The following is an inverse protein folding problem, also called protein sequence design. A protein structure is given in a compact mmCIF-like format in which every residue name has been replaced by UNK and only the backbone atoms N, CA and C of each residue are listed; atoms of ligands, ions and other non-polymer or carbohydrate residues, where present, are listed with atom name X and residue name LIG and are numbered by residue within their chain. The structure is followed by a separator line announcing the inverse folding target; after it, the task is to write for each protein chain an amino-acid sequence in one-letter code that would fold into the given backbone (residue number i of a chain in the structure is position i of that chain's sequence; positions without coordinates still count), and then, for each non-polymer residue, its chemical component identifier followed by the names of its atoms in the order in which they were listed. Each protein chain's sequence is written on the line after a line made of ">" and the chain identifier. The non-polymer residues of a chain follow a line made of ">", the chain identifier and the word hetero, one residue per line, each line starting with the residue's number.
data_IF_965606631205
#
_entry.id   IF_965606631205
#
_cell.length_a   1.000
_cell.length_b   1.000
_cell.length_c   1.000
_cell.angle_alpha   90.00
_cell.angle_beta   90.00
_cell.angle_gamma   90.00
#
_symmetry.space_group_name_H-M   'P 1'
#
loop_
_entity.id
_entity.type
_entity.pdbx_description
1 polymer ?
#
# COMPACT_ATOMS: atom_id res chain seq x y z
N UNK A 1 -14.56 -14.34 -17.62
CA UNK A 1 -13.62 -12.77 -17.30
C UNK A 1 -12.66 -13.33 -16.87
N UNK A 2 -11.44 -13.69 -17.05
CA UNK A 2 -10.43 -14.17 -16.59
C UNK A 2 -9.24 -12.53 -16.23
N UNK A 3 -9.87 -11.97 -14.82
CA UNK A 3 -9.19 -10.82 -14.42
C UNK A 3 -7.74 -11.69 -13.91
N UNK A 4 -6.81 -10.92 -14.80
CA UNK A 4 -4.97 -11.47 -15.08
C UNK A 4 -5.13 -10.41 -13.73
N UNK A 5 -4.47 -11.12 -12.47
CA UNK A 5 -3.98 -10.45 -11.59
C UNK A 5 -2.67 -9.59 -11.36
N UNK A 6 -2.78 -8.36 -11.18
CA UNK A 6 -2.03 -7.16 -11.74
C UNK A 6 -0.60 -7.35 -11.21
N UNK A 7 -0.26 -7.62 -12.64
CA UNK A 7 1.55 -8.06 -11.96
C UNK A 7 2.20 -6.67 -11.80
N UNK A 8 2.79 -7.01 -10.61
CA UNK A 8 3.62 -6.05 -9.68
C UNK A 8 4.80 -5.66 -10.15
N UNK A 9 5.39 -4.30 -10.47
CA UNK A 9 6.46 -3.59 -11.43
C UNK A 9 7.71 -2.98 -10.53
N UNK A 10 7.11 -2.45 -9.20
CA UNK A 10 7.90 -1.48 -8.46
C UNK A 10 8.23 -2.80 -7.22
N UNK A 11 7.35 -3.49 -6.40
CA UNK A 11 7.06 -4.24 -5.42
C UNK A 11 7.94 -5.76 -5.49
N UNK A 12 8.62 -5.85 -5.09
CA UNK A 12 9.80 -7.41 -5.22
C UNK A 12 8.82 -8.44 -5.33
N UNK A 13 8.91 -9.05 -5.97
CA UNK A 13 7.85 -10.48 -5.92
C UNK A 13 8.37 -10.90 -4.35
N UNK A 14 9.72 -11.10 -3.65
CA UNK A 14 9.69 -11.79 -2.79
C UNK A 14 9.08 -11.64 -1.44
N UNK A 15 9.09 -9.76 -1.62
CA UNK A 15 7.94 -9.25 0.03
C UNK A 15 6.89 -9.73 -0.27
N UNK A 16 6.30 -9.40 -1.78
CA UNK A 16 4.86 -10.04 -1.66
C UNK A 16 4.45 -11.31 -1.13
N UNK A 17 5.49 -12.47 -1.25
CA UNK A 17 5.69 -13.78 -0.88
C UNK A 17 6.12 -14.14 0.82
N UNK A 18 6.41 -13.02 1.49
CA UNK A 18 6.53 -12.79 2.77
C UNK A 18 5.82 -12.23 3.74
N UNK A 19 4.82 -11.69 3.03
CA UNK A 19 3.66 -11.60 4.11
C UNK A 19 3.00 -12.98 4.39
N UNK A 20 3.05 -12.44 6.01
CA UNK A 20 2.27 -13.65 6.89
C UNK A 20 1.43 -13.72 7.88
N UNK A 21 0.37 -12.36 7.29
CA UNK A 21 -0.60 -11.70 7.92
C UNK A 21 -1.22 -11.80 7.06
N UNK A 22 -3.01 -11.99 7.17
CA UNK A 22 -3.72 -11.87 5.89
C UNK A 22 -5.68 -11.70 6.44
N UNK A 23 -5.65 -10.35 6.53
CA UNK A 23 -7.35 -9.82 6.88
C UNK A 23 -8.29 -10.44 5.31
N UNK A 24 -9.04 -11.85 5.14
CA UNK A 24 -9.36 -12.21 4.18
C UNK A 24 -10.78 -12.00 3.80
N UNK A 25 -10.87 -11.73 2.66
CA UNK A 25 -12.21 -11.52 1.97
C UNK A 25 -13.86 -11.83 3.02
N UNK A 26 -14.50 -10.64 3.09
CA UNK A 26 -15.68 -11.11 4.02
C UNK A 26 -15.16 -10.45 5.61
N UNK A 27 -13.55 -10.65 6.10
CA UNK A 27 -13.76 -9.98 7.14
C UNK A 27 -13.86 -8.86 7.25
N UNK A 28 -14.06 -8.60 8.70
CA UNK A 28 -13.77 -7.11 8.96
C UNK A 28 -13.15 -6.67 10.71
N UNK A 29 -12.50 -5.96 10.32
CA UNK A 29 -11.03 -5.54 11.37
C UNK A 29 -11.55 -4.77 11.98
N UNK A 30 -11.68 -4.02 13.10
CA UNK A 30 -11.43 -2.91 14.00
C UNK A 30 -10.71 -2.52 14.73
N UNK A 31 -10.33 -1.57 14.22
CA UNK A 31 -8.48 -1.14 15.18
C UNK A 31 -7.16 -1.16 14.27
N UNK A 32 -6.39 -1.05 14.86
CA UNK A 32 -4.89 -0.64 14.56
C UNK A 32 -4.09 -1.90 14.45
N UNK A 33 -3.32 -1.97 13.11
CA UNK A 33 -2.04 -3.20 13.09
C UNK A 33 -0.80 -2.54 13.42
N UNK A 34 -0.13 -2.45 14.25
CA UNK A 34 1.38 -2.13 14.65
C UNK A 34 2.37 -3.41 14.82
N UNK A 35 3.73 -3.37 14.05
CA UNK A 35 4.51 -4.04 14.56
C UNK A 35 5.95 -3.30 14.70
N UNK A 36 6.74 -3.42 15.29
CA UNK A 36 8.15 -3.21 15.24
C UNK A 36 9.38 -4.05 14.14
N UNK A 37 8.93 -4.83 13.96
CA UNK A 37 9.74 -6.18 12.79
C UNK A 37 9.37 -5.58 11.46
N UNK A 38 9.65 -5.93 10.58
CA UNK A 38 9.81 -6.50 9.11
C UNK A 38 8.85 -7.74 8.80
N UNK A 39 7.82 -6.82 8.51
CA UNK A 39 6.96 -8.06 8.75
C UNK A 39 5.84 -7.73 7.23
N UNK A 40 5.06 -8.77 6.75
CA UNK A 40 3.69 -8.13 5.77
C UNK A 40 2.30 -8.40 5.97
N UNK A 41 1.22 -7.68 5.81
CA UNK A 41 -0.20 -7.80 6.08
C UNK A 41 -0.53 -7.53 4.77
N UNK A 42 -1.31 -8.21 3.91
CA UNK A 42 -2.60 -8.37 3.14
C UNK A 42 -4.04 -8.65 3.32
N UNK A 43 -4.20 -7.69 2.60
CA UNK A 43 -5.70 -6.85 3.09
C UNK A 43 -6.55 -7.06 1.90
N UNK A 44 -7.78 -8.06 1.89
CA UNK A 44 -8.80 -8.45 0.52
C UNK A 44 -9.67 -8.34 1.69
N UNK A 45 -9.76 -8.08 2.76
CA UNK A 45 -11.37 -7.80 3.43
C UNK A 45 -11.44 -6.26 3.83
N UNK A 46 -12.15 -5.74 4.88
CA UNK A 46 -12.32 -4.97 5.33
C UNK A 46 -11.52 -3.97 6.51
N UNK A 47 -10.76 -3.38 7.24
CA UNK A 47 -10.19 -2.51 7.45
C UNK A 47 -10.12 -1.32 7.94
N UNK A 48 -10.46 -0.75 8.95
CA UNK A 48 -10.80 0.04 9.98
C UNK A 48 -9.68 0.27 10.79
N UNK A 49 -8.65 1.74 10.59
CA UNK A 49 -7.55 2.22 11.73
C UNK A 49 -6.23 2.13 11.05
N UNK A 50 -5.16 2.34 11.80
CA UNK A 50 -3.85 2.43 10.93
C UNK A 50 -3.13 1.38 11.09
N UNK A 51 -2.12 1.23 10.24
CA UNK A 51 -1.27 -0.06 9.61
C UNK A 51 -0.05 0.62 9.62
N UNK A 52 0.98 0.43 10.47
CA UNK A 52 1.88 1.22 10.92
C UNK A 52 3.24 -0.23 11.05
N UNK A 53 4.14 -0.19 10.80
CA UNK A 53 5.62 -0.88 10.57
C UNK A 53 6.60 -0.07 11.29
N UNK A 54 7.13 0.11 12.16
CA UNK A 54 8.22 0.71 12.76
C UNK A 54 9.58 0.59 11.74
N UNK A 55 9.76 -0.12 11.35
CA UNK A 55 11.15 -0.95 10.37
C UNK A 55 10.08 -1.79 9.70
N UNK A 56 11.12 -1.58 8.11
CA UNK A 56 10.54 -2.34 7.13
C UNK A 56 9.12 -2.73 6.60
N UNK A 57 8.64 -3.73 6.45
CA UNK A 57 6.76 -3.35 6.22
C UNK A 57 6.56 -4.00 4.93
N UNK A 58 5.70 -4.44 4.37
CA UNK A 58 5.23 -4.91 3.31
C UNK A 58 3.35 -4.54 3.27
N UNK A 59 2.90 -3.77 3.08
CA UNK A 59 1.24 -3.77 3.04
C UNK A 59 0.74 -4.08 1.38
N UNK A 60 -0.50 -5.04 1.35
CA UNK A 60 -0.47 -5.35 -0.01
C UNK A 60 -2.51 -4.82 0.33
N UNK A 61 -2.99 -4.05 -0.21
CA UNK A 61 -4.03 -3.98 -0.54
C UNK A 61 -4.63 -4.69 -1.38
N UNK A 62 -5.14 -6.06 -1.67
CA UNK A 62 -5.53 -6.75 -2.63
C UNK A 62 -6.88 -5.95 -3.08
N UNK A 63 -7.30 -6.68 -4.50
CA UNK A 63 -7.93 -5.98 -5.28
C UNK A 63 -9.50 -5.97 -4.95
N UNK A 64 -10.11 -6.26 -4.16
CA UNK A 64 -11.32 -6.63 -3.14
C UNK A 64 -11.09 -5.83 -1.60
N UNK A 65 -9.72 -5.66 -1.20
CA UNK A 65 -9.49 -4.69 0.20
C UNK A 65 -10.26 -3.62 -0.01
N UNK A 66 -10.74 -2.97 1.52
CA UNK A 66 -11.14 -2.01 1.35
C UNK A 66 -10.28 -1.43 2.78
N UNK A 67 -9.55 -0.37 3.00
CA UNK A 67 -9.18 0.71 4.19
C UNK A 67 -9.55 1.67 3.86
N UNK A 68 -10.15 2.48 5.09
CA UNK A 68 -10.75 3.55 5.44
C UNK A 68 -10.49 3.40 7.18
N UNK A 69 -10.40 5.27 7.46
CA UNK A 69 -10.33 6.02 8.23
C UNK A 69 -9.11 5.75 8.90
N UNK A 70 -7.73 6.11 8.29
CA UNK A 70 -6.61 5.62 8.25
C UNK A 70 -5.30 6.24 7.92
N UNK A 71 -4.27 5.98 8.62
CA UNK A 71 -2.66 6.76 7.78
C UNK A 71 -2.11 5.40 8.02
N UNK A 72 -1.20 4.78 7.09
CA UNK A 72 -0.73 3.66 6.17
C UNK A 72 0.63 4.06 5.81
N UNK A 73 1.59 3.40 6.75
CA UNK A 73 3.07 3.33 6.69
C UNK A 73 3.79 2.46 6.58
N UNK A 74 4.42 2.00 5.61
CA UNK A 74 5.51 0.77 5.38
C UNK A 74 6.53 0.88 4.53
N UNK A 75 7.60 0.33 4.52
CA UNK A 75 8.47 0.51 3.31
C UNK A 75 7.75 0.27 1.64
N UNK A 76 7.04 -1.03 2.13
CA UNK A 76 6.65 -1.22 0.31
C UNK A 76 4.98 -1.18 0.50
N UNK A 77 4.15 -0.18 -0.10
CA UNK A 77 3.12 -0.26 -0.65
C UNK A 77 2.14 -0.82 -1.83
N UNK A 78 1.39 -1.80 -1.93
CA UNK A 78 1.23 -2.18 -2.86
C UNK A 78 -0.72 -2.44 -3.19
N UNK A 79 -1.13 -1.19 -3.88
CA UNK A 79 -2.52 -0.92 -3.96
C UNK A 79 -3.36 -1.82 -4.88
N UNK A 80 -4.07 -2.61 -4.88
CA UNK A 80 -4.86 -3.12 -6.56
C UNK A 80 -6.57 -2.61 -6.09
N UNK A 81 -6.94 -2.58 -4.23
CA UNK A 81 -8.47 -2.41 -4.10
C UNK A 81 -8.48 -0.84 -3.43
N UNK A 82 -9.48 -0.27 -3.03
CA UNK A 82 -9.49 0.88 -2.39
C UNK A 82 -8.87 0.91 -1.03
N UNK A 83 -8.54 2.48 -1.05
CA UNK A 83 -8.43 3.25 0.25
C UNK A 83 -8.69 4.53 0.58
N UNK A 84 -9.17 5.05 2.00
CA UNK A 84 -9.32 6.01 2.34
C UNK A 84 -8.33 6.62 3.68
N UNK A 85 -7.59 7.32 3.17
CA UNK A 85 -6.73 7.77 4.21
C UNK A 85 -5.57 8.42 3.60
N UNK A 86 -4.43 8.66 4.84
CA UNK A 86 -2.97 8.97 4.19
C UNK A 86 -2.27 7.58 3.87
N UNK A 87 -1.55 7.52 2.89
CA UNK A 87 -0.69 6.59 2.43
C UNK A 87 0.88 7.31 2.52
N UNK A 88 2.20 6.38 3.16
CA UNK A 88 3.04 6.66 3.14
C UNK A 88 3.98 5.31 2.88
N UNK A 89 4.77 5.54 1.74
CA UNK A 89 5.86 4.11 1.23
C UNK A 89 7.41 4.63 1.53
N UNK A 90 8.06 4.45 2.22
CA UNK A 90 9.13 4.66 2.57
C UNK A 90 10.32 4.20 1.39
N UNK A 91 9.74 3.29 0.58
CA UNK A 91 10.49 2.54 -1.13
C UNK A 91 10.23 2.45 -1.72
N UNK A 92 8.54 2.11 -1.85
CA UNK A 92 7.59 1.77 -3.46
C UNK A 92 6.41 2.23 -2.99
N UNK A 93 5.71 2.86 -3.51
CA UNK A 93 4.27 3.00 -3.95
C UNK A 93 3.60 2.56 -5.29
N UNK A 94 2.91 1.46 -4.91
CA UNK A 94 2.33 1.20 -6.51
C UNK A 94 1.09 1.27 -6.12
N UNK A 95 0.45 1.44 -7.02
CA UNK A 95 -1.20 1.66 -7.64
C UNK A 95 -1.27 1.39 -8.52
N UNK A 96 -2.30 0.20 -8.54
CA UNK A 96 -2.65 -0.98 -9.79
C UNK A 96 -4.23 0.52 -10.96
N UNK A 97 -4.27 -0.24 -11.52
CA UNK A 97 -5.10 -0.07 -12.66
C UNK A 97 -6.47 -0.09 -12.05
N UNK A 98 -6.89 -1.02 -11.13
CA UNK A 98 -7.79 -1.38 -10.25
C UNK A 98 -7.92 -0.60 -9.21
N UNK A 99 -7.12 -0.09 -8.52
CA UNK A 99 -6.95 0.88 -7.67
C UNK A 99 -8.03 2.25 -7.54
N UNK A 100 -8.75 2.30 -6.06
CA UNK A 100 -8.72 3.91 -5.56
C UNK A 100 -8.36 4.21 -4.66
N UNK A 101 -7.59 5.13 -4.82
CA UNK A 101 -7.25 6.36 -3.37
C UNK A 101 -7.89 7.41 -3.50
N UNK A 102 -8.23 7.53 -2.11
CA UNK A 102 -9.20 9.01 -1.88
C UNK A 102 -8.40 9.61 -0.27
N UNK A 103 -7.77 10.72 -0.71
CA UNK A 103 -6.71 10.98 0.41
C UNK A 103 -5.26 11.29 -0.07
N UNK A 104 -4.12 12.08 0.78
CA UNK A 104 -2.85 12.07 0.27
C UNK A 104 -2.05 10.43 0.39
N UNK A 105 -0.95 11.09 -0.81
CA UNK A 105 -0.17 9.79 -1.03
C UNK A 105 1.73 10.74 -0.73
N UNK A 106 2.26 9.87 -0.02
CA UNK A 106 3.88 10.39 -0.37
C UNK A 106 5.03 9.51 -0.31
N UNK A 107 5.54 9.53 -1.13
CA UNK A 107 6.84 8.09 -1.11
C UNK A 107 8.61 8.74 -1.12
N UNK A 108 8.75 8.10 -0.72
CA UNK A 108 10.50 8.70 -0.47
C UNK A 108 11.38 8.37 -1.71
N UNK A 109 11.32 6.85 -2.05
CA UNK A 109 12.18 6.44 -3.22
C UNK A 109 11.48 6.61 -4.80
N UNK A 110 10.30 5.53 -4.16
CA UNK A 110 10.16 5.26 -6.26
C UNK A 110 8.45 5.21 -6.18
N UNK A 111 7.62 5.87 -7.34
CA UNK A 111 6.31 5.24 -7.34
C UNK A 111 6.21 4.79 -8.59
N UNK A 112 4.97 3.87 -8.82
CA UNK A 112 4.56 3.82 -10.02
C UNK A 112 2.86 3.42 -9.92
N UNK A 113 2.36 4.14 -11.03
CA UNK A 113 0.84 4.82 -11.18
C UNK A 113 0.22 3.57 -12.42
N UNK A 114 -0.40 2.49 -12.50
CA UNK A 114 -1.01 1.89 -13.89
C UNK A 114 -1.62 2.89 -14.44
N UNK A 115 -1.45 2.64 -15.32
CA UNK A 115 -3.11 3.12 -16.27
C UNK A 115 -4.61 2.76 -15.44
N UNK A 116 -5.30 3.80 -15.61
CA UNK A 116 -6.86 3.63 -14.74
C UNK A 116 -6.48 3.75 -13.26
N UNK A 117 -5.38 3.77 -13.19
CA UNK A 117 -5.24 4.17 -11.20
C UNK A 117 -6.30 5.44 -11.16
N UNK A 118 -6.90 5.19 -9.86
CA UNK A 118 -8.11 6.78 -9.59
C UNK A 118 -7.47 7.44 -8.06
N UNK A 119 -6.74 8.26 -8.39
CA UNK A 119 -6.22 8.92 -7.14
C UNK A 119 -7.10 10.19 -6.90
N UNK A 120 -7.85 10.26 -5.66
CA UNK A 120 -8.04 11.90 -5.49
C UNK A 120 -7.56 12.24 -4.43
N UNK A 121 -6.57 12.86 -3.99
CA UNK A 121 -5.57 13.71 -3.64
C UNK A 121 -4.71 14.35 -3.65
N UNK A 122 -3.63 14.61 -2.87
CA UNK A 122 -2.45 14.78 -3.21
C UNK A 122 -1.50 14.27 -3.23
N UNK A 123 -0.12 13.70 -4.18
CA UNK A 123 0.65 12.95 -4.07
C UNK A 123 2.01 13.81 -3.59
N UNK A 124 3.13 13.73 -2.92
CA UNK A 124 4.27 14.09 -2.91
C UNK A 124 5.76 13.49 -2.55
N UNK A 125 6.61 13.80 -3.08
CA UNK A 125 7.82 13.16 -3.19
C UNK A 125 9.02 13.90 -1.86
N UNK A 126 8.96 12.72 -0.95
CA UNK A 126 9.55 12.93 0.49
C UNK A 126 10.75 12.51 0.49
N UNK A 127 11.59 11.68 -0.39
CA UNK A 127 12.97 11.96 -0.64
C UNK A 127 13.24 12.77 -0.64
N UNK A 128 15.20 13.03 -0.69
CA UNK A 128 15.42 14.17 -0.89
C UNK A 128 15.79 14.67 -2.22
N UNK A 129 15.25 16.25 -2.49
CA UNK A 129 14.99 16.39 -3.71
C UNK A 129 16.37 17.13 -4.68
N UNK A 130 17.26 17.49 -3.63
CA UNK A 130 18.87 18.30 -3.70
C UNK A 130 19.40 17.70 -3.64
N UNK A 131 19.27 15.87 -3.44
CA UNK A 131 20.37 14.43 -3.46
C UNK A 131 20.90 15.26 -5.09
N UNK A 132 21.95 15.28 -5.73
CA UNK A 132 22.80 15.25 -6.81
C UNK A 132 22.90 13.74 -7.28
N UNK A 133 22.62 13.32 -8.13
CA UNK A 133 23.19 11.84 -8.43
C UNK A 133 24.07 12.17 -9.09
N UNK A 134 25.36 11.09 -8.15
CA UNK A 134 26.32 11.49 -8.77
C UNK A 134 26.58 9.69 -9.52
#
# INVERSE_FOLDING_TARGET
>A
MSQNPASTRLVPAERLSAINSLIAEGAEFDGNFHTNRDQGIKVDGQLKGNITFEVGGTLHVGATGVIENTRLEADYVFIEGKVIGTVIARKALEITGSATLIGDASYDELIDMHPRARVRGKIEYRGDIDAIQN
#
